data_IF_138658179660
#
_entry.id   IF_138658179660
#
_cell.length_a   1.000
_cell.length_b   1.000
_cell.length_c   1.000
_cell.angle_alpha   90.00
_cell.angle_beta   90.00
_cell.angle_gamma   90.00
#
_symmetry.space_group_name_H-M   'P 1'
#
loop_
_entity.id
_entity.type
_entity.pdbx_description
1 polymer ?
#
# COMPACT_ATOMS: atom_id res chain seq x y z
N UNK A 1 -1.87 -49.30 11.42
CA UNK A 1 -1.15 -48.01 11.45
C UNK A 1 -0.65 -47.26 9.97
N UNK A 2 -1.27 -46.57 9.58
CA UNK A 2 -1.24 -46.14 7.96
C UNK A 2 -0.35 -44.95 8.23
N UNK A 3 0.50 -44.85 6.71
CA UNK A 3 1.49 -43.08 7.11
C UNK A 3 0.36 -42.11 7.31
N UNK A 4 -0.73 -41.80 6.78
CA UNK A 4 -1.81 -40.38 6.96
C UNK A 4 -2.05 -40.76 8.69
N UNK A 5 -2.61 -41.94 9.52
CA UNK A 5 -2.49 -41.99 10.73
C UNK A 5 -1.20 -41.59 11.11
N UNK A 6 -0.26 -42.51 10.83
CA UNK A 6 1.33 -41.60 11.53
C UNK A 6 1.19 -39.77 11.56
N UNK A 7 0.96 -39.31 10.35
CA UNK A 7 0.92 -37.85 10.42
C UNK A 7 0.18 -36.95 10.94
N UNK A 8 -0.95 -38.36 11.13
CA UNK A 8 -1.97 -37.20 12.10
C UNK A 8 -1.56 -37.05 13.48
N UNK A 9 -1.02 -38.46 14.00
CA UNK A 9 -0.60 -37.97 15.49
C UNK A 9 0.70 -37.51 15.22
N UNK A 10 1.47 -37.35 14.25
CA UNK A 10 2.70 -36.24 14.30
C UNK A 10 2.73 -34.75 14.93
N UNK A 11 1.20 -34.59 14.26
CA UNK A 11 0.52 -32.86 13.51
C UNK A 11 -0.16 -32.52 15.31
N UNK A 12 -0.42 -33.59 15.68
CA UNK A 12 -1.32 -33.50 17.05
C UNK A 12 -0.48 -33.23 18.00
N UNK A 13 0.80 -33.63 18.18
CA UNK A 13 1.72 -33.93 19.33
C UNK A 13 2.46 -32.19 18.78
N UNK A 14 2.47 -31.85 17.57
CA UNK A 14 3.01 -30.45 17.29
C UNK A 14 2.13 -29.59 18.09
N UNK A 15 1.13 -29.88 17.88
CA UNK A 15 -0.14 -28.73 18.22
C UNK A 15 -0.05 -28.62 19.84
N UNK A 16 -0.13 -30.00 20.65
CA UNK A 16 0.03 -29.79 21.94
C UNK A 16 1.17 -29.35 22.70
N UNK A 17 2.99 -29.45 21.94
CA UNK A 17 4.04 -29.15 22.70
C UNK A 17 4.51 -27.98 22.48
N UNK A 18 4.00 -27.50 21.11
CA UNK A 18 4.53 -26.17 19.97
C UNK A 18 3.25 -25.87 19.45
N UNK A 19 2.26 -25.14 20.58
CA UNK A 19 1.37 -24.51 19.50
C UNK A 19 1.73 -23.09 18.62
N UNK A 20 1.04 -22.46 17.38
CA UNK A 20 1.57 -21.08 16.90
C UNK A 20 0.83 -20.00 18.25
N UNK A 21 1.71 -19.49 18.44
CA UNK A 21 1.82 -18.39 19.41
C UNK A 21 0.19 -17.13 18.94
N UNK A 22 -0.53 -17.04 19.89
CA UNK A 22 -1.93 -16.51 19.65
C UNK A 22 -1.80 -15.11 18.54
N UNK A 23 -0.61 -14.53 19.03
CA UNK A 23 -0.28 -13.49 18.29
C UNK A 23 0.12 -13.52 16.81
N UNK A 24 0.82 -14.45 16.39
CA UNK A 24 1.05 -15.35 15.13
C UNK A 24 -0.17 -14.90 14.32
N UNK A 25 -1.04 -15.97 15.15
CA UNK A 25 -2.62 -15.67 14.37
C UNK A 25 -3.45 -14.64 14.72
N UNK A 26 -3.48 -13.98 15.76
CA UNK A 26 -3.81 -12.36 15.50
C UNK A 26 -3.23 -11.69 14.53
N UNK A 27 -1.92 -12.07 13.85
CA UNK A 27 -1.23 -10.86 13.11
C UNK A 27 -1.48 -11.54 11.74
N UNK A 28 -1.82 -13.29 10.96
CA UNK A 28 -2.03 -13.38 9.95
C UNK A 28 -3.87 -12.98 9.90
N UNK A 29 -4.81 -12.57 10.83
CA UNK A 29 -5.74 -12.50 10.96
C UNK A 29 -6.02 -11.26 10.56
N UNK A 30 -5.41 -10.09 11.16
CA UNK A 30 -4.89 -9.02 10.82
C UNK A 30 -4.71 -8.58 9.44
N UNK A 31 -3.89 -9.23 9.07
CA UNK A 31 -3.12 -9.30 7.48
C UNK A 31 -4.65 -9.48 6.68
N UNK A 32 -5.79 -10.32 6.49
CA UNK A 32 -6.51 -10.37 5.87
C UNK A 32 -7.57 -8.99 5.56
N UNK A 33 -7.89 -8.33 6.59
CA UNK A 33 -8.16 -7.20 7.25
C UNK A 33 -7.43 -5.84 6.16
N UNK A 34 -6.10 -6.10 5.69
CA UNK A 34 -5.35 -5.57 4.64
C UNK A 34 -6.02 -6.01 3.25
N UNK A 35 -6.65 -6.57 2.88
CA UNK A 35 -7.46 -6.54 1.63
C UNK A 35 -8.43 -6.16 1.10
N UNK A 36 -8.89 -5.26 0.19
CA UNK A 36 -9.61 -4.77 -0.30
C UNK A 36 -10.53 -6.06 -1.58
N UNK A 37 -11.67 -6.31 -1.30
CA UNK A 37 -12.19 -7.32 -1.89
C UNK A 37 -12.59 -6.66 -2.93
N UNK A 38 -12.48 -7.56 -4.40
CA UNK A 38 -12.48 -6.88 -5.16
C UNK A 38 -11.96 -5.89 -6.20
N UNK A 39 -10.95 -5.10 -5.26
CA UNK A 39 -10.14 -4.01 -6.10
C UNK A 39 -9.18 -4.96 -6.90
N UNK A 40 -8.97 -4.34 -8.07
CA UNK A 40 -7.54 -4.82 -8.66
C UNK A 40 -6.22 -4.01 -8.07
N UNK A 41 -5.26 -4.87 -8.02
CA UNK A 41 -3.79 -5.00 -7.04
C UNK A 41 -3.02 -4.12 -8.00
N UNK A 42 -2.49 -2.98 -8.07
CA UNK A 42 -1.26 -2.31 -9.00
C UNK A 42 -0.25 -2.47 -8.25
N UNK A 43 1.08 -3.35 -8.46
CA UNK A 43 2.18 -3.43 -8.06
C UNK A 43 2.92 -2.51 -8.67
N UNK A 44 4.26 -2.65 -7.47
CA UNK A 44 5.42 -1.54 -7.89
C UNK A 44 6.03 -2.32 -8.81
N UNK A 45 6.46 -1.32 -9.94
CA UNK A 45 7.25 -1.77 -10.91
C UNK A 45 8.68 -1.12 -10.99
N UNK A 46 8.40 0.00 -10.15
CA UNK A 46 9.69 1.41 -10.56
C UNK A 46 9.49 1.83 -8.91
N UNK A 47 10.54 2.05 -8.32
CA UNK A 47 10.93 2.73 -7.08
C UNK A 47 12.69 3.10 -7.64
N UNK A 48 12.33 4.45 -7.65
CA UNK A 48 13.93 5.45 -8.00
C UNK A 48 13.43 6.69 -6.61
N UNK A 49 14.99 6.41 -6.02
CA UNK A 49 15.51 7.33 -4.93
C UNK A 49 16.05 8.55 -5.72
N UNK A 50 16.01 9.63 -5.95
CA UNK A 50 17.07 10.57 -6.56
C UNK A 50 17.09 11.28 -5.56
N UNK A 51 18.31 11.82 -5.59
CA UNK A 51 19.14 12.51 -5.00
C UNK A 51 18.70 14.39 -5.10
N UNK A 52 18.73 14.89 -3.77
CA UNK A 52 18.41 16.36 -3.75
C UNK A 52 20.06 16.79 -4.92
N UNK A 53 20.12 17.13 -5.97
CA UNK A 53 20.75 17.47 -7.13
C UNK A 53 20.31 17.24 -8.30
N UNK A 54 19.77 17.70 -9.27
CA UNK A 54 19.33 17.60 -10.69
C UNK A 54 18.05 18.50 -11.07
N UNK A 55 18.05 19.67 -11.12
CA UNK A 55 16.99 20.35 -11.70
C UNK A 55 15.19 20.38 -11.39
N UNK A 56 15.09 21.60 -11.04
CA UNK A 56 14.04 22.50 -11.23
C UNK A 56 12.95 22.45 -10.29
N UNK A 57 12.77 20.97 -8.99
CA UNK A 57 11.60 21.47 -8.53
C UNK A 57 11.70 22.17 -7.20
N UNK A 58 10.40 23.16 -7.05
CA UNK A 58 10.93 24.26 -6.11
C UNK A 58 10.29 23.51 -5.13
N UNK A 59 10.71 22.24 -4.55
CA UNK A 59 10.83 21.82 -2.92
C UNK A 59 11.83 21.23 -2.28
N UNK A 60 12.36 22.54 -1.40
CA UNK A 60 13.04 22.20 -0.57
C UNK A 60 14.48 21.18 -0.54
N UNK A 61 15.44 20.90 -1.16
CA UNK A 61 16.49 20.00 -0.61
C UNK A 61 15.90 18.61 -0.50
N UNK A 62 15.28 17.81 -0.27
CA UNK A 62 14.31 16.51 0.21
C UNK A 62 14.47 15.66 -0.46
N UNK A 63 15.18 14.64 -0.28
CA UNK A 63 15.08 13.51 -1.19
C UNK A 63 13.85 12.86 -1.52
N UNK A 64 13.46 12.69 -3.35
CA UNK A 64 12.45 12.78 -3.85
C UNK A 64 12.66 11.04 -4.26
N UNK A 65 11.71 10.35 -3.94
CA UNK A 65 11.77 8.98 -4.38
C UNK A 65 10.37 8.86 -5.53
N UNK A 66 10.45 8.34 -6.64
CA UNK A 66 9.66 8.70 -7.35
C UNK A 66 9.18 6.91 -7.17
N UNK A 67 7.83 6.44 -7.50
CA UNK A 67 6.82 5.48 -7.47
C UNK A 67 5.92 4.88 -8.63
N UNK A 68 5.91 3.72 -9.36
CA UNK A 68 4.90 3.55 -10.44
C UNK A 68 4.82 2.34 -9.93
N UNK A 69 3.30 1.95 -10.29
CA UNK A 69 2.19 1.11 -9.91
C UNK A 69 1.78 0.86 -11.22
N UNK A 70 1.56 -0.25 -11.78
CA UNK A 70 0.83 -0.75 -13.03
C UNK A 70 -0.13 -1.85 -12.40
N UNK A 71 -1.66 -1.68 -12.63
CA UNK A 71 -2.26 -2.69 -12.86
C UNK A 71 -2.90 -2.79 -14.44
N UNK A 72 -3.82 -4.12 -14.85
CA UNK A 72 -4.29 -4.01 -16.37
C UNK A 72 -5.08 -2.59 -16.73
N UNK A 73 -4.80 -1.71 -17.35
CA UNK A 73 -4.98 -0.58 -18.04
C UNK A 73 -4.93 0.40 -17.07
N UNK A 74 -4.06 0.33 -16.33
CA UNK A 74 -3.57 1.20 -15.58
C UNK A 74 -2.87 1.54 -14.61
N UNK A 75 -1.98 3.06 -14.49
CA UNK A 75 -0.62 3.22 -14.16
C UNK A 75 -0.90 3.92 -12.53
N UNK A 76 -0.35 3.85 -11.90
CA UNK A 76 -0.25 4.65 -10.56
C UNK A 76 1.15 6.09 -10.54
N UNK A 77 1.46 7.21 -10.70
CA UNK A 77 2.32 7.45 -10.62
C UNK A 77 2.68 8.35 -9.27
N UNK A 78 3.46 7.74 -8.18
CA UNK A 78 3.78 8.55 -6.87
C UNK A 78 5.14 9.50 -6.89
N UNK A 79 5.15 10.55 -6.62
CA UNK A 79 6.37 11.38 -5.95
C UNK A 79 6.29 11.13 -4.41
N UNK A 80 6.61 11.03 -3.99
CA UNK A 80 7.36 11.24 -1.94
C UNK A 80 8.47 12.05 -1.55
N UNK A 81 7.96 12.97 -1.51
CA UNK A 81 9.10 13.76 -0.32
C UNK A 81 8.83 14.02 1.29
N UNK A 82 10.15 14.50 1.78
CA UNK A 82 9.95 15.25 3.26
C UNK A 82 10.81 14.03 3.76
N UNK A 83 10.93 14.42 5.18
CA UNK A 83 11.82 13.46 6.09
C UNK A 83 11.24 13.80 7.54
N UNK A 84 11.93 12.95 8.40
CA UNK A 84 11.01 12.52 9.56
C UNK A 84 9.37 11.57 9.79
N UNK A 85 8.58 12.60 11.30
CA UNK A 85 7.57 11.78 11.06
C UNK A 85 6.36 12.07 9.82
N UNK A 86 6.27 12.45 8.82
CA UNK A 86 5.43 12.84 7.54
C UNK A 86 6.70 12.84 6.33
N UNK A 87 5.43 12.66 5.50
CA UNK A 87 5.79 12.39 4.06
C UNK A 87 4.66 13.25 3.22
N UNK A 88 5.18 14.18 2.15
CA UNK A 88 4.00 14.78 1.26
C UNK A 88 4.29 13.71 0.04
N UNK A 89 2.85 13.32 -0.20
CA UNK A 89 3.11 12.37 -1.61
C UNK A 89 1.64 12.96 -2.34
N UNK A 90 2.30 13.28 -3.33
CA UNK A 90 1.89 13.67 -4.77
C UNK A 90 1.73 12.51 -5.93
N UNK A 91 0.74 13.02 -6.91
CA UNK A 91 0.97 11.86 -8.48
C UNK A 91 -0.03 12.03 -9.00
N UNK A 92 -0.25 10.80 -10.22
CA UNK A 92 -1.23 10.53 -10.79
C UNK A 92 -1.91 9.36 -11.04
N UNK A 93 -2.74 9.33 -11.47
CA UNK A 93 -3.38 8.11 -11.99
C UNK A 93 -3.48 8.05 -13.27
N UNK A 94 -2.73 7.06 -14.44
CA UNK A 94 -3.34 6.89 -16.14
C UNK A 94 -4.06 6.04 -16.51
N UNK A 95 -4.76 6.17 -17.38
CA UNK A 95 -5.14 7.48 -17.88
C UNK A 95 -5.95 8.55 -16.89
N UNK A 96 -6.02 9.15 -17.01
CA UNK A 96 -6.45 10.53 -15.91
C UNK A 96 -7.69 10.13 -15.62
N UNK A 97 -8.27 10.34 -15.13
CA UNK A 97 -9.66 9.92 -14.18
C UNK A 97 -10.52 10.63 -12.90
N UNK A 98 -10.93 11.76 -12.48
CA UNK A 98 -11.14 11.73 -11.05
C UNK A 98 -11.55 10.60 -10.59
N UNK A 99 -10.90 10.52 -9.49
CA UNK A 99 -10.93 9.22 -8.11
C UNK A 99 -11.13 9.63 -6.71
N UNK A 100 -12.02 8.63 -6.09
CA UNK A 100 -11.49 9.00 -4.38
C UNK A 100 -10.28 8.46 -4.03
N UNK A 101 -9.48 9.02 -3.33
CA UNK A 101 -8.36 8.79 -3.59
C UNK A 101 -8.05 8.39 -1.61
N UNK A 102 -7.70 7.53 -1.33
CA UNK A 102 -7.54 7.09 0.06
C UNK A 102 -6.30 6.40 0.50
N UNK A 103 -4.91 7.28 1.42
CA UNK A 103 -3.60 6.41 1.95
C UNK A 103 -4.39 5.39 3.01
N UNK A 104 -3.56 4.30 3.10
CA UNK A 104 -4.12 3.22 3.40
C UNK A 104 -3.19 3.27 4.66
N UNK A 105 -2.85 3.66 5.91
CA UNK A 105 -1.70 3.23 6.67
C UNK A 105 -1.73 1.80 7.62
N UNK A 106 -0.85 1.03 7.20
CA UNK A 106 -0.51 -0.27 8.62
C UNK A 106 -1.04 0.46 9.91
N UNK A 107 -2.00 0.02 10.62
CA UNK A 107 -2.06 0.28 12.08
C UNK A 107 -2.66 2.14 12.21
N UNK A 108 -3.53 2.21 11.45
CA UNK A 108 -4.49 3.56 11.30
C UNK A 108 -5.60 3.12 11.05
N UNK A 109 -6.64 3.89 11.79
CA UNK A 109 -8.13 3.56 11.46
C UNK A 109 -8.41 3.95 9.85
N UNK A 110 -9.23 2.95 9.03
CA UNK A 110 -9.19 3.65 7.68
C UNK A 110 -10.35 5.22 7.43
N UNK A 111 -9.53 6.02 6.75
CA UNK A 111 -10.66 7.02 6.30
C UNK A 111 -10.17 8.64 6.58
N UNK A 112 -9.14 8.40 7.41
CA UNK A 112 -7.94 9.55 8.10
C UNK A 112 -7.38 9.88 7.29
N UNK A 113 -6.29 9.49 5.77
CA UNK A 113 -6.05 10.52 4.76
C UNK A 113 -6.85 10.38 3.51
N UNK A 114 -8.26 10.85 3.16
CA UNK A 114 -9.26 10.71 1.76
C UNK A 114 -8.80 12.10 1.20
N UNK A 115 -8.84 12.15 0.15
CA UNK A 115 -9.04 13.24 -0.75
C UNK A 115 -9.23 12.59 -2.45
N UNK A 116 -9.30 13.57 -3.39
CA UNK A 116 -9.69 13.56 -4.74
C UNK A 116 -8.69 13.64 -5.33
N UNK A 117 -8.53 12.45 -6.51
CA UNK A 117 -8.18 13.00 -7.92
C UNK A 117 -8.38 14.06 -8.98
N UNK A 118 -8.51 14.89 -9.50
CA UNK A 118 -9.13 15.68 -10.11
C UNK A 118 -9.05 15.30 -11.81
N UNK A 119 -9.84 15.65 -12.78
CA UNK A 119 -10.11 15.29 -14.35
C UNK A 119 -8.83 14.32 -14.70
N UNK A 120 -7.49 15.32 -14.41
CA UNK A 120 -6.03 14.89 -15.25
C UNK A 120 -6.00 13.86 -14.23
N UNK A 121 -6.10 13.12 -12.98
CA UNK A 121 -6.16 12.15 -12.24
C UNK A 121 -4.84 12.65 -11.52
N UNK A 122 -4.59 14.00 -11.20
CA UNK A 122 -3.88 14.28 -10.04
C UNK A 122 -4.69 14.31 -8.45
N UNK A 123 -3.58 13.79 -7.89
CA UNK A 123 -3.72 13.92 -6.35
C UNK A 123 -2.36 14.54 -5.73
N UNK A 124 -3.11 14.83 -4.38
CA UNK A 124 -2.04 15.23 -3.29
C UNK A 124 -2.27 15.21 -1.81
N UNK A 125 -1.17 14.31 -1.19
CA UNK A 125 -1.59 14.65 -0.02
C UNK A 125 -0.43 15.24 1.45
N UNK A 126 -0.34 16.05 1.91
CA UNK A 126 1.18 16.90 2.02
C UNK A 126 1.07 16.25 3.57
N UNK A 127 0.68 15.45 4.66
CA UNK A 127 0.90 15.11 5.40
C UNK A 127 0.62 14.03 5.77
N UNK A 128 1.36 12.69 5.19
CA UNK A 128 1.01 11.30 5.84
C UNK A 128 1.92 10.93 6.36
N UNK A 129 1.57 10.59 7.44
CA UNK A 129 2.67 9.63 8.57
C UNK A 129 3.65 8.35 7.81
N UNK A 130 4.70 8.30 8.67
CA UNK A 130 5.45 7.77 8.16
C UNK A 130 5.25 5.79 8.45
N UNK A 131 5.31 5.51 7.05
CA UNK A 131 4.41 3.76 7.87
C UNK A 131 4.40 2.96 6.61
N UNK A 132 4.09 1.71 6.44
CA UNK A 132 3.49 1.39 5.71
C UNK A 132 1.98 1.51 5.16
N UNK A 133 2.22 1.96 3.77
CA UNK A 133 1.46 2.59 2.53
C UNK A 133 0.69 2.04 1.70
N UNK A 134 -0.43 2.32 1.39
CA UNK A 134 -0.97 1.78 -0.03
C UNK A 134 -2.07 2.70 -0.40
N UNK A 135 -2.05 3.28 -1.62
CA UNK A 135 -2.88 4.45 -2.17
C UNK A 135 -3.91 3.28 -2.46
N UNK A 136 -5.58 3.83 -2.22
CA UNK A 136 -6.82 3.49 -2.52
C UNK A 136 -7.31 4.39 -3.79
N UNK A 137 -8.36 3.70 -4.89
CA UNK A 137 -8.65 4.58 -5.70
C UNK A 137 -10.17 4.21 -5.87
N UNK A 138 -11.62 4.81 -5.52
CA UNK A 138 -12.59 4.21 -6.03
C UNK A 138 -13.11 5.25 -7.69
N UNK A 139 -13.00 4.67 -8.50
CA UNK A 139 -12.91 5.33 -9.59
C UNK A 139 -15.00 5.41 -10.02
N UNK A 140 -14.85 6.67 -11.15
CA UNK A 140 -16.58 6.81 -11.00
C UNK A 140 -17.07 5.89 -11.59
N UNK A 141 -16.82 4.61 -12.38
CA UNK A 141 -17.17 3.71 -13.00
C UNK A 141 -17.69 2.72 -11.77
N UNK A 142 -17.06 2.75 -10.46
CA UNK A 142 -17.45 1.98 -9.22
C UNK A 142 -16.39 0.53 -9.21
N UNK A 143 -14.91 1.30 -10.34
CA UNK A 143 -14.42 -0.25 -9.93
C UNK A 143 -13.37 0.42 -8.89
N UNK A 144 -12.41 -0.20 -8.50
CA UNK A 144 -11.22 0.29 -7.52
C UNK A 144 -9.98 -0.40 -7.62
N UNK A 145 -9.30 0.50 -7.46
CA UNK A 145 -7.61 -0.09 -7.05
C UNK A 145 -6.84 0.55 -6.19
N UNK A 146 -5.70 -0.89 -5.53
CA UNK A 146 -5.17 -0.40 -4.71
C UNK A 146 -3.35 -0.83 -5.02
N UNK A 147 -2.91 0.26 -4.96
CA UNK A 147 -1.08 0.33 -4.88
C UNK A 147 -0.90 -1.40 -3.81
N UNK A 148 0.18 -2.22 -4.19
CA UNK A 148 1.08 -2.79 -3.33
C UNK A 148 1.81 -2.06 -2.00
N UNK A 149 1.37 -2.64 -0.95
CA UNK A 149 2.17 -1.96 -0.09
C UNK A 149 3.24 -1.25 0.13
N UNK A 150 4.00 -0.36 0.50
CA UNK A 150 5.73 0.01 0.48
C UNK A 150 5.67 0.48 1.63
N UNK A 151 7.37 0.68 2.14
CA UNK A 151 7.53 1.57 3.46
C UNK A 151 7.48 3.16 3.01
N UNK A 152 7.28 4.43 3.37
CA UNK A 152 7.75 5.29 3.93
C UNK A 152 9.11 6.03 4.33
#
# INVERSE_FOLDING_TARGET
>A
MTEDELFAQVRAAFHALDPVPGEVLAAGRSALGLRVPGAGVAGLVRDRARRPGGGGLRGGGTALRALTFAAPGRVVEADVCGSGRYREIAGRIVPGVPALVRVRLLGTAPGELTDRADEAGQFAFPRVPEGLFSLYFQLPDGTSIVTSWIRL
#
